data_IF_426402693958
#
_entry.id   IF_426402693958
#
_cell.length_a   1.000
_cell.length_b   1.000
_cell.length_c   1.000
_cell.angle_alpha   90.00
_cell.angle_beta   90.00
_cell.angle_gamma   90.00
#
_symmetry.space_group_name_H-M   'P 1'
#
loop_
_entity.id
_entity.type
_entity.pdbx_description
1 polymer ?
#
# COMPACT_ATOMS: atom_id res chain seq x y z
N UNK A 1 -14.23 14.50 -5.27
CA UNK A 1 -13.51 15.38 -4.17
C UNK A 1 -12.56 16.14 -4.75
N UNK A 2 -12.46 17.26 -4.28
CA UNK A 2 -11.89 17.84 -3.93
C UNK A 2 -10.26 17.71 -3.38
N UNK A 3 -9.42 17.19 -3.49
CA UNK A 3 -8.23 16.76 -3.00
C UNK A 3 -7.25 18.21 -2.41
N UNK A 4 -7.83 18.24 -0.92
CA UNK A 4 -7.12 19.32 -0.17
C UNK A 4 -5.74 19.06 0.78
N UNK A 5 -5.34 19.80 1.25
CA UNK A 5 -3.97 19.82 1.72
C UNK A 5 -4.84 19.40 3.54
N UNK A 6 -5.52 19.94 3.70
CA UNK A 6 -6.09 19.80 5.61
C UNK A 6 -6.96 18.01 5.25
N UNK A 7 -7.54 17.82 4.10
CA UNK A 7 -7.75 16.11 4.10
C UNK A 7 -6.77 15.35 4.42
N UNK A 8 -5.38 15.44 3.41
CA UNK A 8 -4.27 15.03 3.23
C UNK A 8 -3.66 14.82 5.08
N UNK A 9 -3.49 16.25 5.53
CA UNK A 9 -2.84 16.14 6.53
C UNK A 9 -3.43 15.20 7.78
N UNK A 10 -4.75 14.90 8.01
CA UNK A 10 -5.69 14.53 8.51
C UNK A 10 -5.31 13.10 8.48
N UNK A 11 -4.98 12.71 7.35
CA UNK A 11 -4.38 10.68 6.81
C UNK A 11 -3.33 11.10 7.49
N UNK A 12 -1.90 11.88 7.20
CA UNK A 12 -0.86 11.38 7.81
C UNK A 12 -1.21 11.84 9.19
N UNK A 13 -1.64 12.88 9.82
CA UNK A 13 -2.03 12.56 11.56
C UNK A 13 -2.09 11.37 11.55
N UNK A 14 -3.59 10.84 11.52
CA UNK A 14 -4.13 9.44 11.73
C UNK A 14 -3.04 8.52 11.42
N UNK A 15 -2.60 8.16 10.37
CA UNK A 15 -1.26 7.00 9.87
C UNK A 15 -0.23 7.26 10.99
N UNK A 16 -0.07 8.41 11.69
CA UNK A 16 1.02 8.68 12.54
C UNK A 16 1.05 8.56 14.24
N UNK A 17 -0.11 8.27 14.12
CA UNK A 17 -0.88 8.14 15.40
C UNK A 17 -1.19 6.23 15.73
N UNK A 18 -0.52 5.80 14.60
CA UNK A 18 -1.43 3.95 14.13
C UNK A 18 -3.04 3.87 14.25
N UNK A 19 -3.37 4.46 13.59
CA UNK A 19 -4.86 4.56 13.73
C UNK A 19 -4.92 3.69 12.48
N UNK A 20 -5.83 2.49 12.64
CA UNK A 20 -6.16 1.22 11.81
C UNK A 20 -7.31 1.81 10.73
N UNK A 21 -7.46 2.80 10.89
CA UNK A 21 -8.40 3.45 9.34
C UNK A 21 -7.51 4.09 8.74
N UNK A 22 -6.10 4.73 8.89
CA UNK A 22 -5.87 5.08 7.86
C UNK A 22 -5.09 4.70 7.14
N UNK A 23 -4.78 3.47 6.68
CA UNK A 23 -4.48 2.94 5.32
C UNK A 23 -5.83 2.55 4.59
N UNK A 24 -6.99 2.69 5.04
CA UNK A 24 -8.11 2.59 4.24
C UNK A 24 -8.48 4.13 3.38
N UNK A 25 -8.09 5.13 4.57
CA UNK A 25 -8.21 6.42 3.93
C UNK A 25 -7.30 6.49 2.61
N UNK A 26 -6.19 6.41 3.01
CA UNK A 26 -4.84 6.04 2.01
C UNK A 26 -5.68 5.52 0.63
N UNK A 27 -5.87 4.27 0.51
CA UNK A 27 -6.41 3.34 -0.50
C UNK A 27 -7.50 3.87 -1.12
N UNK A 28 -8.41 4.39 -0.05
CA UNK A 28 -9.61 5.39 -0.83
C UNK A 28 -8.86 6.42 -1.66
N UNK A 29 -8.51 7.57 -1.24
CA UNK A 29 -8.31 8.42 -1.65
C UNK A 29 -7.02 8.60 -2.77
N UNK A 30 -6.24 7.46 -2.61
CA UNK A 30 -5.90 6.86 -4.10
C UNK A 30 -6.16 5.90 -5.29
N UNK A 31 -7.47 5.49 -4.93
CA UNK A 31 -8.66 4.81 -6.05
C UNK A 31 -9.50 6.54 -6.20
N UNK A 32 -9.85 7.21 -5.54
CA UNK A 32 -10.41 8.16 -6.26
C UNK A 32 -9.86 9.62 -7.07
N UNK A 33 -8.55 10.12 -6.61
CA UNK A 33 -7.11 10.15 -7.34
C UNK A 33 -7.21 9.57 -9.07
N UNK A 34 -7.23 8.29 -8.57
CA UNK A 34 -7.03 7.29 -10.15
C UNK A 34 -8.59 7.69 -10.96
N UNK A 35 -10.03 7.52 -10.26
CA UNK A 35 -11.15 7.70 -11.09
C UNK A 35 -11.22 9.47 -11.76
N UNK A 36 -10.43 9.93 -10.88
CA UNK A 36 -10.45 11.51 -11.72
C UNK A 36 -10.05 11.36 -12.74
N UNK A 37 -8.68 10.62 -12.82
CA UNK A 37 -7.70 11.26 -14.07
C UNK A 37 -7.81 10.37 -14.97
N UNK A 38 -8.55 9.04 -14.76
CA UNK A 38 -8.58 8.26 -15.50
C UNK A 38 -10.06 8.77 -16.96
N UNK A 39 -11.02 9.24 -16.49
CA UNK A 39 -11.67 8.99 -17.47
C UNK A 39 -12.03 11.06 -17.94
N UNK A 40 -10.84 11.52 -17.99
CA UNK A 40 -11.11 13.29 -18.24
C UNK A 40 -10.71 13.04 -19.97
N UNK A 41 -11.29 13.81 -20.96
CA UNK A 41 -10.93 14.16 -21.94
C UNK A 41 -10.33 15.32 -22.01
N UNK A 42 -10.01 16.45 -21.50
CA UNK A 42 -9.04 17.36 -21.50
C UNK A 42 -8.38 17.54 -19.91
N UNK A 43 -7.42 17.23 -19.95
CA UNK A 43 -6.33 17.45 -18.57
C UNK A 43 -6.62 19.27 -17.95
N UNK A 44 -6.65 19.65 -16.89
CA UNK A 44 -6.39 20.53 -16.52
C UNK A 44 -4.88 20.59 -15.54
N UNK A 45 -4.11 21.08 -16.51
CA UNK A 45 -2.68 20.52 -15.90
C UNK A 45 -2.55 21.15 -14.51
N UNK A 46 -2.92 22.48 -14.33
CA UNK A 46 -2.92 23.34 -12.81
C UNK A 46 -3.31 22.13 -11.80
N UNK A 47 -4.55 21.79 -12.07
CA UNK A 47 -5.33 21.15 -10.96
C UNK A 47 -4.52 19.41 -11.18
N UNK A 48 -4.45 18.95 -12.03
CA UNK A 48 -3.31 17.65 -12.12
C UNK A 48 -2.35 17.46 -11.23
N UNK A 49 -1.71 18.69 -11.43
CA UNK A 49 -0.35 19.37 -10.92
C UNK A 49 -0.56 19.16 -9.31
N UNK A 50 -1.10 19.65 -8.52
CA UNK A 50 -1.20 20.34 -7.36
C UNK A 50 -1.95 19.21 -6.48
N UNK A 51 -2.45 18.43 -7.39
CA UNK A 51 -3.47 17.25 -6.67
C UNK A 51 -2.22 15.77 -6.96
N UNK A 52 -1.26 15.91 -8.33
CA UNK A 52 -0.42 14.96 -7.91
C UNK A 52 0.55 15.35 -6.91
N UNK A 53 0.74 16.38 -6.46
CA UNK A 53 1.84 17.12 -5.82
C UNK A 53 1.85 16.25 -4.09
N UNK A 54 0.25 16.65 -3.57
CA UNK A 54 -0.59 16.34 -2.62
C UNK A 54 -0.69 14.69 -2.04
N UNK A 55 -0.95 13.75 -3.49
CA UNK A 55 -1.10 12.67 -3.35
C UNK A 55 0.78 12.18 -3.15
N UNK A 56 1.64 12.84 -3.86
CA UNK A 56 2.88 12.19 -3.18
C UNK A 56 3.53 12.74 -2.27
N UNK A 57 2.78 13.95 -1.66
CA UNK A 57 2.98 14.24 -0.12
C UNK A 57 2.86 13.59 0.64
N UNK A 58 1.53 13.28 0.74
CA UNK A 58 0.80 12.20 1.58
C UNK A 58 1.37 10.92 1.23
N UNK A 59 2.22 10.52 0.74
CA UNK A 59 2.84 8.81 0.10
C UNK A 59 4.08 9.13 1.77
N UNK A 60 4.92 10.24 1.28
CA UNK A 60 6.04 10.75 1.41
C UNK A 60 6.01 11.00 2.87
N UNK A 61 4.50 11.29 3.60
CA UNK A 61 4.81 11.55 4.95
C UNK A 61 3.99 10.20 5.66
N UNK A 62 3.52 9.22 4.66
CA UNK A 62 3.06 7.66 5.85
C UNK A 62 3.82 7.09 5.29
N UNK A 63 3.48 5.66 4.34
CA UNK A 63 4.06 4.76 3.50
C UNK A 63 5.63 4.60 3.00
N UNK A 64 5.75 5.72 2.96
CA UNK A 64 7.69 6.23 2.52
C UNK A 64 7.74 6.94 3.44
N UNK A 65 7.60 7.62 4.41
CA UNK A 65 8.35 7.99 5.45
C UNK A 65 9.78 7.75 5.57
N UNK A 66 10.36 8.45 6.85
CA UNK A 66 11.64 8.48 7.02
C UNK A 66 11.21 7.57 8.60
N UNK A 67 10.16 7.59 9.23
CA UNK A 67 9.87 6.74 10.29
C UNK A 67 9.16 5.35 9.83
N UNK A 68 8.62 5.35 8.12
CA UNK A 68 8.37 3.90 7.76
C UNK A 68 9.48 3.17 7.26
N UNK A 69 10.50 3.79 7.07
CA UNK A 69 11.88 3.36 6.46
C UNK A 69 12.94 2.96 7.80
N UNK A 70 12.99 3.50 8.74
CA UNK A 70 13.57 2.93 10.17
C UNK A 70 12.56 2.07 10.45
N UNK A 71 11.54 1.92 10.54
CA UNK A 71 10.98 0.62 10.97
C UNK A 71 10.96 -0.74 10.15
N UNK A 72 10.95 -0.40 8.89
CA UNK A 72 11.40 -1.80 8.29
C UNK A 72 12.65 -1.72 8.24
N UNK A 73 13.77 -1.26 8.31
CA UNK A 73 14.74 -1.52 8.55
C UNK A 73 15.09 -2.62 10.11
N UNK A 74 14.49 -1.79 11.29
CA UNK A 74 14.59 -2.88 12.73
C UNK A 74 13.88 -3.79 12.55
N UNK A 75 12.37 -4.65 11.69
CA UNK A 75 11.92 -5.17 11.05
C UNK A 75 12.97 -6.57 10.78
N UNK A 76 13.91 -5.43 9.62
CA UNK A 76 14.62 -6.48 9.13
C UNK A 76 15.92 -7.30 9.99
N UNK A 77 16.80 -6.07 10.59
CA UNK A 77 17.54 -6.77 11.03
C UNK A 77 16.99 -7.54 12.33
N UNK A 78 15.71 -7.59 13.20
CA UNK A 78 15.20 -8.52 13.77
C UNK A 78 15.51 -9.58 12.95
N UNK A 79 14.44 -9.88 12.40
CA UNK A 79 13.99 -11.21 11.40
C UNK A 79 15.67 -11.79 10.71
N UNK A 80 16.14 -11.17 10.27
CA UNK A 80 17.64 -11.52 9.73
C UNK A 80 19.15 -11.32 10.48
N UNK A 81 19.14 -11.28 11.80
CA UNK A 81 20.29 -11.00 12.38
C UNK A 81 21.18 -12.43 12.58
N UNK A 82 19.77 -13.52 12.39
CA UNK A 82 20.60 -14.32 13.02
C UNK A 82 20.51 -15.93 11.25
N UNK A 83 20.16 -15.16 10.65
CA UNK A 83 19.29 -16.06 9.56
C UNK A 83 19.81 -15.39 8.33
N UNK A 84 20.47 -15.97 7.40
CA UNK A 84 20.74 -15.46 5.72
C UNK A 84 19.57 -15.07 5.32
N UNK A 85 19.01 -13.76 4.76
CA UNK A 85 17.66 -13.62 4.17
C UNK A 85 18.18 -14.33 2.62
N UNK A 86 17.14 -14.93 2.36
CA UNK A 86 16.69 -15.33 0.86
C UNK A 86 16.68 -14.52 -0.29
N UNK A 87 16.19 -14.87 -1.03
CA UNK A 87 16.16 -13.84 -3.11
C UNK A 87 15.14 -13.23 -2.07
N UNK A 88 14.45 -13.56 -1.94
CA UNK A 88 12.65 -13.49 -1.96
C UNK A 88 12.89 -11.80 -1.03
N UNK A 89 13.51 -12.63 0.39
CA UNK A 89 12.82 -11.66 1.08
C UNK A 89 14.26 -10.07 0.85
N UNK A 90 15.70 -9.81 0.03
CA UNK A 90 16.19 -9.38 0.00
C UNK A 90 15.36 -8.61 -1.25
N UNK A 91 14.89 -8.94 -2.32
CA UNK A 91 14.20 -8.63 -3.38
C UNK A 91 12.81 -7.80 -2.71
N UNK A 92 12.32 -8.02 -1.36
CA UNK A 92 11.23 -7.26 -1.15
C UNK A 92 11.54 -6.04 -0.14
N UNK A 93 12.80 -5.93 0.22
CA UNK A 93 13.44 -4.55 0.90
C UNK A 93 13.89 -3.69 -0.35
N UNK A 94 14.43 -4.15 -1.32
CA UNK A 94 14.76 -3.33 -2.44
C UNK A 94 13.69 -2.84 -3.12
N UNK A 95 13.08 -3.78 -3.42
CA UNK A 95 11.49 -3.47 -4.49
C UNK A 95 10.67 -2.21 -3.56
N UNK A 96 10.77 -2.11 -1.58
CA UNK A 96 10.60 -0.92 -1.41
C UNK A 96 11.22 -0.04 -1.20
N UNK A 97 12.69 -0.02 -0.62
CA UNK A 97 13.37 1.02 -1.16
C UNK A 97 13.75 2.02 -2.71
N UNK A 98 13.19 1.36 -3.39
CA UNK A 98 12.79 1.94 -4.80
C UNK A 98 11.74 2.24 -4.73
N UNK A 99 10.69 1.76 -4.17
CA UNK A 99 9.46 2.84 -4.36
C UNK A 99 9.32 4.23 -3.41
N UNK A 100 9.92 4.32 -2.31
CA UNK A 100 10.48 5.04 -1.68
C UNK A 100 11.27 6.40 -2.08
N UNK A 101 12.06 6.03 -2.88
CA UNK A 101 12.62 6.69 -3.47
C UNK A 101 12.31 7.54 -4.96
N UNK A 102 11.11 6.34 -5.78
CA UNK A 102 10.78 7.08 -6.86
C UNK A 102 9.67 8.10 -6.15
N UNK A 103 8.95 7.90 -4.89
CA UNK A 103 8.35 8.34 -4.31
C UNK A 103 8.47 10.16 -4.07
N UNK A 104 9.78 9.93 -3.29
CA UNK A 104 10.73 11.09 -3.30
C UNK A 104 10.98 11.98 -4.25
N UNK A 105 11.45 11.21 -5.44
CA UNK A 105 11.91 11.79 -6.56
C UNK A 105 10.57 12.75 -7.98
N UNK A 106 9.25 11.96 -7.50
CA UNK A 106 8.31 12.46 -7.66
C UNK A 106 7.80 13.35 -7.28
N UNK A 107 7.37 13.62 -6.23
CA UNK A 107 7.69 14.80 -5.35
C UNK A 107 8.25 16.15 -5.46
N UNK A 108 9.71 15.73 -5.37
CA UNK A 108 10.49 16.45 -5.78
C UNK A 108 10.43 17.45 -6.98
N UNK A 109 10.56 16.74 -8.06
CA UNK A 109 10.42 17.30 -9.39
C UNK A 109 9.07 17.61 -10.22
N UNK A 110 7.91 17.06 -9.45
CA UNK A 110 6.38 17.33 -10.08
C UNK A 110 6.46 18.76 -10.28
N UNK A 111 7.10 19.67 -10.14
CA UNK A 111 6.75 21.31 -10.02
C UNK A 111 7.59 21.94 -11.76
N UNK A 112 8.73 20.83 -11.75
CA UNK A 112 9.70 21.30 -12.97
C UNK A 112 9.22 20.41 -14.05
N UNK A 113 8.45 19.48 -14.53
CA UNK A 113 8.52 18.03 -15.28
C UNK A 113 7.40 18.97 -16.13
N UNK A 114 7.28 18.41 -17.57
CA UNK A 114 6.68 18.88 -18.37
C UNK A 114 5.29 17.94 -18.43
N UNK A 115 3.89 17.71 -18.00
CA UNK A 115 3.21 16.93 -17.65
C UNK A 115 2.27 15.98 -18.61
N UNK A 116 2.54 17.12 -19.71
CA UNK A 116 2.07 16.64 -21.43
C UNK A 116 2.87 15.88 -22.06
N UNK A 117 4.15 15.70 -21.69
CA UNK A 117 5.12 15.15 -22.40
C UNK A 117 6.12 15.06 -21.67
N UNK A 118 6.07 14.16 -20.69
CA UNK A 118 7.12 13.95 -19.70
C UNK A 118 8.28 13.03 -20.05
N UNK A 119 9.37 13.22 -19.57
CA UNK A 119 10.56 12.60 -19.97
C UNK A 119 10.72 10.92 -19.66
N UNK A 120 11.30 9.86 -20.28
CA UNK A 120 11.02 8.58 -20.16
C UNK A 120 11.59 8.81 -17.95
N UNK A 121 12.48 9.18 -17.79
CA UNK A 121 12.97 9.32 -16.27
C UNK A 121 11.81 9.74 -15.42
N UNK A 122 11.34 10.82 -15.39
CA UNK A 122 10.14 10.82 -15.11
C UNK A 122 8.78 9.67 -14.98
N UNK A 123 8.77 8.93 -16.12
CA UNK A 123 7.32 8.31 -16.07
C UNK A 123 8.29 7.09 -15.71
N UNK A 124 9.76 6.59 -15.74
CA UNK A 124 9.80 5.34 -15.31
C UNK A 124 9.68 5.62 -13.69
N UNK A 125 9.65 6.94 -13.14
CA UNK A 125 9.47 6.71 -11.27
C UNK A 125 7.86 6.65 -11.33
N UNK A 126 7.20 7.73 -11.62
CA UNK A 126 5.73 7.18 -11.83
C UNK A 126 5.27 5.69 -11.78
N UNK A 127 5.89 5.19 -12.80
CA UNK A 127 5.46 3.59 -13.05
C UNK A 127 5.70 2.84 -11.94
N UNK A 128 7.10 2.91 -11.44
CA UNK A 128 7.46 2.03 -10.34
C UNK A 128 6.56 2.00 -9.60
N UNK A 129 6.10 3.80 -8.92
CA UNK A 129 5.45 3.70 -7.41
C UNK A 129 4.09 2.83 -8.21
N UNK A 130 3.40 3.22 -8.93
CA UNK A 130 2.40 2.47 -9.37
C UNK A 130 2.35 1.19 -9.15
N UNK A 131 3.68 0.93 -10.30
CA UNK A 131 3.62 -0.61 -9.90
C UNK A 131 3.72 -1.51 -8.48
N UNK A 132 4.53 -1.16 -7.68
CA UNK A 132 4.69 -1.85 -6.12
C UNK A 132 3.36 -1.23 -5.38
N UNK A 133 2.52 -0.42 -5.89
CA UNK A 133 1.15 -0.09 -4.87
C UNK A 133 0.35 -0.78 -5.45
N UNK A 134 -0.09 -1.31 -6.80
CA UNK A 134 -0.82 -2.73 -7.23
C UNK A 134 -0.41 -4.00 -6.85
N UNK A 135 0.81 -4.21 -6.83
CA UNK A 135 1.52 -5.52 -6.48
C UNK A 135 1.10 -5.62 -4.67
N UNK A 136 1.38 -4.31 -4.19
CA UNK A 136 0.71 -4.45 -2.85
C UNK A 136 -1.08 -5.25 -2.84
N UNK A 137 -1.50 -4.58 -3.63
CA UNK A 137 -3.38 -4.82 -3.62
C UNK A 137 -3.51 -6.32 -3.91
N UNK A 138 -2.82 -6.70 -5.00
CA UNK A 138 -2.79 -7.71 -5.46
C UNK A 138 -2.43 -9.09 -4.44
N UNK A 139 -1.43 -8.64 -3.70
CA UNK A 139 -1.03 -9.46 -1.92
C UNK A 139 -1.82 -9.12 -1.15
N UNK A 140 -2.52 -8.29 -1.17
CA UNK A 140 -3.60 -8.57 0.17
C UNK A 140 -4.81 -9.15 -0.70
N UNK A 141 -5.27 -8.86 -2.03
CA UNK A 141 -6.55 -9.71 -2.56
C UNK A 141 -5.85 -11.03 -2.01
N UNK A 142 -4.93 -11.60 -2.04
CA UNK A 142 -4.49 -13.33 -2.30
C UNK A 142 -4.52 -14.08 -0.96
N UNK A 143 -3.71 -12.62 0.35
CA UNK A 143 -3.86 -12.91 1.73
C UNK A 143 -5.51 -13.10 1.87
N UNK A 144 -6.37 -12.45 1.84
CA UNK A 144 -7.85 -12.02 1.96
C UNK A 144 -8.39 -13.67 1.58
N UNK A 145 -7.88 -13.57 0.46
CA UNK A 145 -8.85 -15.33 -0.69
C UNK A 145 -8.65 -16.29 0.96
N UNK A 146 -6.98 -16.42 0.76
CA UNK A 146 -6.24 -17.42 1.94
C UNK A 146 -6.92 -17.41 3.28
N UNK A 147 -7.59 -16.19 3.83
CA UNK A 147 -7.50 -16.59 5.06
C UNK A 147 -9.29 -17.31 4.90
N UNK A 148 -10.16 -16.50 3.88
CA UNK A 148 -11.50 -17.06 3.55
C UNK A 148 -11.27 -18.40 3.27
N UNK A 149 -10.50 -19.34 2.96
CA UNK A 149 -10.24 -20.77 2.60
C UNK A 149 -9.88 -21.44 4.25
N UNK A 150 -8.84 -21.01 5.10
CA UNK A 150 -8.66 -21.21 6.56
C UNK A 150 -9.70 -21.27 7.22
N UNK A 151 -10.95 -19.83 7.49
CA UNK A 151 -12.17 -19.85 8.17
C UNK A 151 -12.80 -21.22 7.50
N UNK A 152 -13.16 -21.04 6.15
CA UNK A 152 -13.65 -22.16 5.94
C UNK A 152 -13.60 -23.74 6.34
N UNK A 153 -12.25 -23.84 6.27
CA UNK A 153 -11.84 -25.39 6.75
C UNK A 153 -11.82 -25.42 8.31
N UNK A 154 -11.68 -24.38 9.36
CA UNK A 154 -11.45 -24.04 10.58
C UNK A 154 -13.49 -24.95 10.92
N UNK A 155 -14.28 -24.11 10.18
CA UNK A 155 -15.95 -24.58 10.22
C UNK A 155 -16.13 -25.83 10.21
N UNK A 156 -15.43 -26.79 8.74
CA UNK A 156 -14.95 -27.79 8.55
C UNK A 156 -14.50 -29.04 10.00
N UNK A 157 -13.59 -28.68 10.37
CA UNK A 157 -13.18 -29.23 11.44
C UNK A 157 -13.50 -28.96 12.56
N UNK A 158 -14.34 -27.73 12.74
CA UNK A 158 -15.06 -27.74 14.01
C UNK A 158 -16.36 -28.28 13.80
N UNK A 159 -17.30 -28.04 12.96
CA UNK A 159 -18.69 -29.64 12.72
C UNK A 159 -18.15 -31.12 12.65
N UNK A 160 -16.83 -31.20 12.31
CA UNK A 160 -16.39 -32.80 12.27
C UNK A 160 -16.20 -33.07 13.68
N UNK A 161 -15.51 -32.23 14.75
CA UNK A 161 -15.57 -32.86 16.08
C UNK A 161 -16.92 -32.68 16.54
N UNK A 162 -17.68 -31.71 16.81
CA UNK A 162 -19.15 -31.68 17.04
C UNK A 162 -19.97 -33.08 16.91
N UNK A 163 -19.44 -33.94 15.50
CA UNK A 163 -20.38 -34.31 15.00
C UNK A 163 -19.81 -35.81 15.67
N UNK A 164 -18.52 -35.97 16.31
CA UNK A 164 -17.87 -36.82 16.40
C UNK A 164 -17.97 -37.19 18.38
N UNK A 165 -18.36 -35.84 18.98
CA UNK A 165 -19.06 -35.47 20.05
C UNK A 165 -20.53 -36.07 20.23
N UNK A 166 -21.29 -36.04 19.36
CA UNK A 166 -22.55 -36.62 19.63
C UNK A 166 -22.74 -38.18 19.59
N UNK A 167 -22.04 -38.24 18.27
CA UNK A 167 -21.89 -40.06 18.35
C UNK A 167 -21.35 -40.96 19.51
N UNK A 168 -20.36 -40.41 20.47
CA UNK A 168 -19.54 -41.18 21.48
C UNK A 168 -21.00 -40.49 22.47
N UNK A 169 -21.63 -40.05 22.78
CA UNK A 169 -22.49 -39.74 23.69
C UNK A 169 -23.85 -40.50 23.88
N UNK A 170 -24.72 -40.86 22.07
CA UNK A 170 -25.42 -41.46 22.04
C UNK A 170 -25.41 -43.78 22.43
N UNK A 171 -23.88 -43.61 22.83
CA UNK A 171 -23.28 -45.30 22.94
C UNK A 171 -23.32 -45.79 23.94
N UNK A 172 -23.81 -44.92 25.55
CA UNK A 172 -23.89 -45.39 26.77
C UNK A 172 -24.75 -45.74 27.00
#
# INVERSE_FOLDING_TARGET
MELTHEYCNEIIDLFNNDDDESMNKIINILSEFQEKYNNISTLNEVIFRKDTKQIFNLLLNTIASEKALEEMDKVWEENFSNIQPTSDNLKEKMDYLDFTYNVKYVHDNIDNVNLKNPDNHFQNKCNNVINYLKQGENDMKELSNSMKELTNKLKELHNTLTKKEDVNNESV
#
